data_IF_662906283197
#
_entry.id   IF_662906283197
#
_cell.length_a   1.000
_cell.length_b   1.000
_cell.length_c   1.000
_cell.angle_alpha   90.00
_cell.angle_beta   90.00
_cell.angle_gamma   90.00
#
_symmetry.space_group_name_H-M   'P 1'
#
loop_
_entity.id
_entity.type
_entity.pdbx_description
1 polymer ?
#
# COMPACT_ATOMS: atom_id res chain seq x y z
N UNK A 1 -6.24 21.76 -9.64
CA UNK A 1 -5.89 20.66 -9.71
C UNK A 1 -5.96 19.85 -8.05
N UNK A 2 -7.13 18.70 -8.04
CA UNK A 2 -7.21 17.79 -6.98
C UNK A 2 -6.23 17.06 -7.35
N UNK A 3 -5.41 17.07 -6.19
CA UNK A 3 -4.56 15.56 -6.22
C UNK A 3 -4.79 14.35 -6.01
N UNK A 4 -5.34 13.21 -6.78
CA UNK A 4 -5.94 12.30 -6.59
C UNK A 4 -4.91 11.59 -5.61
N UNK A 5 -4.58 11.72 -5.03
CA UNK A 5 -3.63 11.15 -3.45
C UNK A 5 -4.80 10.80 -2.29
N UNK A 6 -4.77 9.27 -2.30
CA UNK A 6 -4.80 8.69 -0.53
C UNK A 6 -3.42 8.38 -0.02
N UNK A 7 -3.67 8.64 1.47
CA UNK A 7 -2.62 8.04 2.47
C UNK A 7 -2.71 7.68 3.54
N UNK A 8 -2.45 6.65 4.08
CA UNK A 8 -2.16 6.10 5.01
C UNK A 8 -1.03 6.25 5.83
N UNK A 9 -1.30 6.52 7.39
CA UNK A 9 0.10 6.60 8.43
C UNK A 9 -0.49 5.84 9.87
N UNK A 10 1.02 5.38 9.60
CA UNK A 10 1.25 4.66 10.99
C UNK A 10 1.51 5.71 12.49
N UNK A 11 0.70 5.57 13.26
CA UNK A 11 0.95 6.78 14.44
C UNK A 11 2.01 6.14 15.60
N UNK A 12 2.46 4.67 15.24
CA UNK A 12 3.26 4.35 16.02
C UNK A 12 5.10 4.60 15.50
N UNK A 13 5.06 3.75 14.26
CA UNK A 13 6.17 3.85 14.03
C UNK A 13 6.38 5.28 12.59
N UNK A 14 5.43 5.64 12.49
CA UNK A 14 5.41 7.10 11.39
C UNK A 14 5.80 6.82 9.82
N UNK A 15 5.67 5.35 9.64
CA UNK A 15 5.65 5.10 8.11
C UNK A 15 4.11 5.37 7.48
N UNK A 16 4.71 5.98 6.23
CA UNK A 16 3.40 6.36 5.52
C UNK A 16 2.91 5.71 4.75
N UNK A 17 1.60 5.71 3.53
CA UNK A 17 1.54 5.05 2.11
C UNK A 17 0.78 5.82 1.32
N UNK A 18 1.09 5.84 -0.05
CA UNK A 18 0.14 6.76 -0.82
C UNK A 18 0.02 6.34 -1.73
N UNK A 19 -0.92 6.48 -2.48
CA UNK A 19 -1.23 5.74 -3.66
C UNK A 19 -2.74 6.62 -4.28
N UNK A 20 -2.86 6.42 -5.96
CA UNK A 20 -3.90 6.97 -6.83
C UNK A 20 -5.14 6.48 -5.90
N UNK A 21 -6.11 7.84 -6.01
CA UNK A 21 -7.35 7.64 -5.84
C UNK A 21 -8.45 7.57 -6.48
N UNK A 22 -9.71 7.26 -6.88
CA UNK A 22 -10.52 7.58 -7.59
C UNK A 22 -11.67 7.97 -6.60
N UNK A 23 -12.78 8.43 -7.23
CA UNK A 23 -14.10 8.68 -6.64
C UNK A 23 -14.42 7.95 -5.90
N UNK A 24 -14.67 6.57 -6.18
CA UNK A 24 -14.86 5.25 -5.85
C UNK A 24 -13.81 4.68 -4.65
N UNK A 25 -12.87 5.14 -4.51
CA UNK A 25 -11.93 4.54 -3.34
C UNK A 25 -12.01 5.30 -1.84
N UNK A 26 -12.41 4.08 -1.31
CA UNK A 26 -12.46 4.01 0.27
C UNK A 26 -11.32 4.07 1.11
N UNK A 27 -11.20 4.70 1.77
CA UNK A 27 -10.11 4.58 3.01
C UNK A 27 -9.73 2.50 3.16
N UNK A 28 -10.25 2.08 3.37
CA UNK A 28 -10.21 0.55 3.55
C UNK A 28 -9.37 0.26 2.19
N UNK A 29 -9.83 0.81 1.22
CA UNK A 29 -9.06 0.29 -0.22
C UNK A 29 -7.32 0.56 0.56
N UNK A 30 -7.00 1.77 0.24
CA UNK A 30 -5.85 2.01 0.73
C UNK A 30 -5.39 1.48 1.99
N UNK A 31 -5.84 1.23 2.66
CA UNK A 31 -4.83 0.27 4.04
C UNK A 31 -4.48 -1.46 3.15
N UNK A 32 -5.44 -1.47 2.63
CA UNK A 32 -5.67 -2.79 2.21
C UNK A 32 -4.20 -3.12 1.28
N UNK A 33 -4.09 -1.76 0.56
CA UNK A 33 -2.84 -1.50 -0.72
C UNK A 33 -1.73 -1.20 0.44
N UNK A 34 -1.44 -0.92 1.53
CA UNK A 34 -0.69 -0.59 2.15
C UNK A 34 0.11 -1.99 3.00
N UNK A 35 -1.36 -3.34 3.01
CA UNK A 35 -0.81 -4.65 3.58
C UNK A 35 0.02 -5.57 1.81
N UNK A 36 -0.95 -5.52 1.56
CA UNK A 36 0.03 -5.99 0.10
C UNK A 36 0.75 -5.62 -0.09
N UNK A 37 1.41 -4.18 -0.30
CA UNK A 37 2.37 -3.40 -0.60
C UNK A 37 3.95 -4.52 0.50
N UNK A 38 3.50 -4.03 1.96
CA UNK A 38 4.11 -4.74 2.46
C UNK A 38 4.51 -6.01 2.60
N UNK A 39 3.63 -6.86 2.19
CA UNK A 39 3.77 -8.11 1.93
C UNK A 39 4.66 -8.40 0.59
N UNK A 40 4.72 -7.84 -0.35
CA UNK A 40 5.35 -7.72 -1.64
C UNK A 40 6.92 -7.65 -1.26
N UNK A 41 6.69 -6.61 -0.46
CA UNK A 41 8.67 -5.96 0.06
C UNK A 41 9.34 -6.81 0.82
N UNK A 42 8.33 -7.12 1.82
CA UNK A 42 8.53 -8.20 3.33
C UNK A 42 9.25 -9.67 2.51
N UNK A 43 7.96 -10.23 1.85
CA UNK A 43 8.23 -11.31 1.15
C UNK A 43 8.66 -11.71 -0.01
N UNK A 44 9.58 -10.61 -0.53
CA UNK A 44 10.26 -10.70 -1.74
C UNK A 44 10.95 -11.85 -2.43
N UNK A 45 11.92 -12.42 -1.43
CA UNK A 45 12.79 -13.85 -1.90
C UNK A 45 11.99 -15.04 -1.84
N UNK A 46 10.48 -15.20 -1.12
CA UNK A 46 9.93 -16.57 -1.56
C UNK A 46 9.41 -16.08 -2.69
N UNK A 47 8.77 -15.20 -3.47
CA UNK A 47 8.44 -15.05 -4.38
C UNK A 47 8.88 -15.06 -6.03
N UNK A 48 10.27 -14.82 -5.62
CA UNK A 48 11.86 -14.97 -6.40
C UNK A 48 11.49 -16.51 -6.89
N UNK A 49 11.68 -17.09 -5.52
CA UNK A 49 12.04 -19.06 -5.70
C UNK A 49 11.21 -19.70 -6.22
N UNK A 50 9.91 -19.30 -6.62
CA UNK A 50 8.52 -20.14 -6.68
C UNK A 50 8.82 -19.61 -8.36
N UNK A 51 9.09 -19.09 -8.92
CA UNK A 51 9.27 -18.39 -10.65
C UNK A 51 10.82 -18.93 -11.06
N UNK A 52 11.82 -19.59 -10.13
CA UNK A 52 13.23 -20.21 -11.08
C UNK A 52 12.66 -21.93 -11.11
#
# INVERSE_FOLDING_TARGET
MKNLIGEANRRICQESFSTTVTALTEPIDIYSGWIDECERVNNYEEDVSYRN
#
